data_IF_677909135158
#
_entry.id   IF_677909135158
#
_cell.length_a   1.000
_cell.length_b   1.000
_cell.length_c   1.000
_cell.angle_alpha   90.00
_cell.angle_beta   90.00
_cell.angle_gamma   90.00
#
_symmetry.space_group_name_H-M   'P 1'
#
loop_
_entity.id
_entity.type
_entity.pdbx_description
1 polymer ?
#
# COMPACT_ATOMS: atom_id res chain seq x y z
N UNK A 1 6.74 13.15 56.26
CA UNK A 1 7.29 13.02 55.05
C UNK A 1 6.95 11.60 54.71
N UNK A 2 5.55 11.94 53.53
CA UNK A 2 5.31 10.68 52.55
C UNK A 2 5.89 10.52 51.27
N UNK A 3 6.52 9.44 51.00
CA UNK A 3 7.64 9.45 50.17
C UNK A 3 5.81 9.03 48.76
N UNK A 4 6.62 9.69 47.80
CA UNK A 4 5.33 9.46 46.54
C UNK A 4 6.15 8.27 46.00
N UNK A 5 5.75 6.95 45.98
CA UNK A 5 5.95 6.23 45.04
C UNK A 5 5.43 6.40 43.34
N UNK A 6 6.48 6.96 42.35
CA UNK A 6 6.58 7.31 41.43
C UNK A 6 6.31 6.06 40.53
N UNK A 7 4.85 5.33 40.30
CA UNK A 7 5.38 3.92 39.19
C UNK A 7 5.21 4.45 38.29
N UNK A 8 6.33 4.06 37.10
CA UNK A 8 6.67 4.51 35.75
C UNK A 8 5.66 3.07 35.71
N UNK A 9 4.68 3.69 34.77
CA UNK A 9 4.11 2.80 33.96
C UNK A 9 5.11 2.84 32.35
N UNK A 10 5.53 1.48 32.78
CA UNK A 10 6.40 0.91 31.69
C UNK A 10 5.24 1.39 30.14
N UNK A 11 5.37 2.37 29.43
CA UNK A 11 4.04 1.97 28.38
C UNK A 11 5.19 1.40 27.08
N UNK A 12 4.74 0.11 27.37
CA UNK A 12 4.75 -1.17 26.14
C UNK A 12 4.10 -0.77 25.09
N UNK A 13 4.48 -0.15 24.03
CA UNK A 13 3.91 -0.03 22.73
C UNK A 13 3.69 -2.00 22.00
N UNK A 14 3.13 -2.21 22.79
CA UNK A 14 2.15 -3.47 21.36
C UNK A 14 2.44 -3.00 19.83
N UNK A 15 3.18 -2.59 19.35
CA UNK A 15 3.43 -2.60 17.75
C UNK A 15 1.89 -3.26 17.46
N UNK A 16 0.95 -2.41 17.63
CA UNK A 16 -0.25 -3.11 16.73
C UNK A 16 -0.26 -3.25 15.49
N UNK A 17 0.02 -4.08 14.65
CA UNK A 17 0.40 -4.52 13.37
C UNK A 17 -0.92 -3.78 13.09
N UNK A 18 -1.35 -2.62 12.02
CA UNK A 18 -2.42 -1.99 11.45
C UNK A 18 -1.89 -1.95 9.95
N UNK A 19 -3.11 -2.18 8.96
CA UNK A 19 -2.69 -2.65 8.00
C UNK A 19 -2.64 -4.14 7.28
N UNK A 20 -3.08 -4.43 6.08
CA UNK A 20 -2.72 -5.44 5.56
C UNK A 20 -2.32 -5.28 3.98
N UNK A 21 -1.19 -5.95 3.18
CA UNK A 21 -0.68 -5.97 1.97
C UNK A 21 -0.70 -7.40 1.23
N UNK A 22 -1.48 -7.05 0.39
CA UNK A 22 -0.94 -8.63 -0.56
C UNK A 22 -0.94 -8.00 -2.04
N UNK A 23 -0.26 -9.19 -2.90
CA UNK A 23 0.18 -9.49 -4.42
C UNK A 23 0.98 -10.08 -4.53
N UNK A 24 0.26 -10.14 -5.99
CA UNK A 24 0.05 -11.64 -6.75
C UNK A 24 0.38 -10.83 -8.48
N UNK A 25 1.18 -11.81 -9.20
CA UNK A 25 1.66 -12.00 -10.33
C UNK A 25 1.33 -13.15 -11.20
N UNK A 26 1.44 -12.57 -13.09
CA UNK A 26 1.15 -13.92 -13.79
C UNK A 26 -0.06 -15.45 -13.43
N UNK A 27 -0.83 -14.74 -13.28
CA UNK A 27 -2.06 -15.45 -12.94
C UNK A 27 -3.07 -14.61 -13.55
N UNK A 28 -4.33 -15.66 -13.78
CA UNK A 28 -5.58 -14.99 -14.32
C UNK A 28 -6.46 -14.99 -13.61
N UNK A 29 -6.34 -15.71 -12.53
CA UNK A 29 -6.80 -15.22 -10.86
C UNK A 29 -6.51 -14.10 -10.25
N UNK A 30 -5.98 -13.47 -10.83
CA UNK A 30 -4.77 -12.52 -9.84
C UNK A 30 -5.66 -11.83 -8.53
N UNK A 31 -6.59 -11.29 -9.00
CA UNK A 31 -8.30 -9.93 -8.49
C UNK A 31 -8.70 -11.20 -7.03
N UNK A 32 -9.05 -12.61 -7.95
CA UNK A 32 -9.64 -13.27 -6.65
C UNK A 32 -8.73 -14.45 -5.76
N UNK A 33 -7.53 -14.15 -6.21
CA UNK A 33 -6.53 -14.80 -5.15
C UNK A 33 -5.86 -13.70 -4.29
N UNK A 34 -5.78 -12.32 -4.74
CA UNK A 34 -6.14 -11.07 -3.65
C UNK A 34 -7.16 -10.84 -2.73
N UNK A 35 -8.21 -11.25 -3.34
CA UNK A 35 -9.68 -11.01 -2.41
C UNK A 35 -9.16 -12.03 -1.22
N UNK A 36 -8.85 -13.37 -1.56
CA UNK A 36 -8.53 -14.47 -0.70
C UNK A 36 -7.18 -14.80 0.12
N UNK A 37 -6.40 -13.34 -0.34
CA UNK A 37 -5.21 -12.91 0.59
C UNK A 37 -5.88 -12.03 1.52
N UNK A 38 -6.47 -10.51 1.06
CA UNK A 38 -6.89 -10.10 2.06
C UNK A 38 -7.34 -10.52 2.76
N UNK A 39 -8.52 -11.33 2.82
CA UNK A 39 -9.59 -11.96 3.86
C UNK A 39 -8.42 -12.77 4.73
N UNK A 40 -7.85 -13.43 4.49
CA UNK A 40 -7.10 -14.28 5.42
C UNK A 40 -6.28 -13.16 6.04
N UNK A 41 -5.73 -11.74 5.93
CA UNK A 41 -5.20 -10.88 6.62
C UNK A 41 -6.07 -9.70 7.31
N UNK A 42 -7.66 -10.18 7.29
CA UNK A 42 -8.81 -9.07 7.84
C UNK A 42 -8.63 -8.82 9.07
N UNK A 43 -8.29 -9.55 9.50
CA UNK A 43 -7.63 -9.67 11.15
C UNK A 43 -6.75 -8.19 11.61
N UNK A 44 -5.88 -7.76 10.13
CA UNK A 44 -5.27 -6.36 10.17
C UNK A 44 -5.64 -5.00 10.22
N UNK A 45 -7.32 -5.14 9.10
CA UNK A 45 -7.71 -3.88 9.17
C UNK A 45 -9.44 -4.21 8.48
N UNK A 46 -10.35 -3.79 9.20
CA UNK A 46 -11.67 -4.00 8.88
C UNK A 46 -12.45 -2.58 8.55
N UNK A 47 -12.06 -1.67 8.09
CA UNK A 47 -12.27 -0.25 8.34
C UNK A 47 -12.65 -0.26 6.26
N UNK A 48 -11.75 -0.37 5.89
CA UNK A 48 -11.79 -0.71 4.44
C UNK A 48 -11.13 -1.65 3.69
N UNK A 49 -11.05 -1.73 2.43
CA UNK A 49 -10.30 -2.55 1.14
C UNK A 49 -10.39 -2.20 -0.08
N UNK A 50 -9.60 -2.43 -0.81
CA UNK A 50 -9.38 -1.96 -1.83
C UNK A 50 -8.24 -3.21 -2.43
N UNK A 51 -8.41 -3.32 -4.00
CA UNK A 51 -7.64 -3.80 -4.99
C UNK A 51 -7.54 -3.09 -6.38
N UNK A 52 -6.25 -3.33 -6.59
CA UNK A 52 -5.92 -2.32 -8.06
C UNK A 52 -5.33 -4.01 -8.33
N UNK A 53 -5.94 -3.79 -10.02
CA UNK A 53 -5.21 -5.18 -11.00
C UNK A 53 -5.15 -4.28 -12.03
N UNK A 54 -3.64 -4.91 -12.73
CA UNK A 54 -3.44 -4.60 -14.32
C UNK A 54 -3.71 -5.44 -15.33
N UNK A 55 -3.74 -5.33 -16.24
CA UNK A 55 -4.56 -6.51 -17.85
C UNK A 55 -3.14 -6.88 -18.46
N UNK A 56 -2.07 -5.70 -18.43
CA UNK A 56 -1.07 -5.81 -19.32
C UNK A 56 -1.06 -4.45 -20.40
N UNK A 57 -2.31 -3.51 -20.31
CA UNK A 57 -2.60 -2.33 -20.96
C UNK A 57 -3.22 -1.30 -19.93
N UNK A 58 -4.16 -1.66 -19.11
CA UNK A 58 -5.08 -0.55 -18.16
C UNK A 58 -4.24 -1.17 -16.58
N UNK A 59 -5.20 -0.26 -16.12
CA UNK A 59 -5.21 -0.38 -14.21
C UNK A 59 -6.80 -0.55 -13.98
N UNK A 60 -7.00 -0.98 -13.01
CA UNK A 60 -8.54 -1.21 -12.88
C UNK A 60 -8.63 -1.51 -11.31
N UNK A 61 -9.13 -0.35 -10.33
CA UNK A 61 -9.27 -0.39 -9.31
C UNK A 61 -11.23 -0.36 -8.59
N UNK A 62 -11.29 -1.24 -7.28
CA UNK A 62 -12.30 -1.08 -6.59
C UNK A 62 -11.73 -1.19 -5.48
N UNK A 63 -12.53 -0.11 -4.91
CA UNK A 63 -12.21 0.14 -3.59
C UNK A 63 -13.41 0.46 -2.42
N UNK A 64 -13.77 -0.20 -1.05
CA UNK A 64 -14.73 0.08 -0.79
C UNK A 64 -14.64 0.08 1.13
N UNK A 65 -15.57 0.10 1.88
CA UNK A 65 -15.53 -0.02 2.85
C UNK A 65 -16.07 -0.87 3.70
N UNK A 66 -15.51 -1.70 4.80
CA UNK A 66 -15.88 -2.54 5.15
C UNK A 66 -15.21 -4.06 5.11
N UNK A 67 -15.24 -5.02 5.31
CA UNK A 67 -14.45 -6.16 5.17
C UNK A 67 -14.69 -7.10 3.83
N UNK A 68 -13.64 -7.17 3.50
CA UNK A 68 -13.17 -8.44 2.21
C UNK A 68 -14.02 -9.15 1.58
N UNK A 69 -14.66 -9.82 2.63
CA UNK A 69 -15.76 -11.27 2.56
C UNK A 69 -17.36 -10.85 2.09
N UNK A 70 -17.09 -9.07 2.54
CA UNK A 70 -18.71 -8.80 2.15
C UNK A 70 -18.65 -8.09 1.03
N UNK A 71 -17.29 -7.93 0.32
CA UNK A 71 -17.27 -6.89 -0.67
C UNK A 71 -16.67 -7.52 -2.04
N UNK A 72 -15.85 -8.15 -2.03
CA UNK A 72 -15.42 -9.13 -2.66
C UNK A 72 -15.67 -10.54 -3.16
N UNK A 73 -16.38 -10.46 -2.83
CA UNK A 73 -17.45 -11.73 -2.69
C UNK A 73 -18.09 -12.13 -4.31
N UNK A 74 -18.37 -11.28 -4.73
CA UNK A 74 -19.08 -11.43 -6.10
C UNK A 74 -18.56 -11.65 -7.00
N UNK A 75 -18.87 -12.23 -7.96
CA UNK A 75 -18.20 -12.69 -9.32
C UNK A 75 -18.28 -11.05 -9.94
N UNK A 76 -19.16 -10.00 -9.98
CA UNK A 76 -19.41 -9.35 -10.92
C UNK A 76 -18.82 -7.82 -10.16
N UNK A 77 -17.98 -7.99 -8.99
CA UNK A 77 -16.93 -7.08 -8.48
C UNK A 77 -15.70 -7.61 -9.50
N UNK A 78 -15.45 -8.56 -9.04
CA UNK A 78 -14.35 -9.14 -9.47
C UNK A 78 -13.82 -9.28 -11.02
N UNK A 79 -15.24 -9.01 -11.82
CA UNK A 79 -14.96 -9.23 -13.52
C UNK A 79 -14.47 -8.11 -13.78
N UNK A 80 -14.65 -6.78 -12.38
CA UNK A 80 -14.27 -5.37 -13.29
C UNK A 80 -12.70 -5.25 -12.76
N UNK A 81 -12.31 -6.05 -12.26
CA UNK A 81 -10.49 -6.65 -11.99
C UNK A 81 -9.54 -7.35 -13.00
N UNK A 82 -9.71 -7.26 -14.23
CA UNK A 82 -9.52 -8.34 -15.25
C UNK A 82 -7.85 -8.30 -14.51
N UNK A 83 -6.86 -9.13 -15.63
CA UNK A 83 -5.86 -8.75 -15.08
C UNK A 83 -4.72 -9.95 -14.86
N UNK A 84 -3.61 -10.02 -14.63
CA UNK A 84 -2.69 -10.97 -14.08
C UNK A 84 -1.67 -10.89 -13.45
N UNK A 85 -2.15 -9.24 -12.88
CA UNK A 85 -1.33 -8.94 -11.65
C UNK A 85 -2.39 -7.67 -10.74
N UNK A 86 -2.41 -8.78 -9.79
CA UNK A 86 -3.40 -7.72 -8.78
C UNK A 86 -2.65 -7.42 -7.31
N UNK A 87 -2.75 -5.95 -6.87
CA UNK A 87 -2.22 -5.88 -5.42
C UNK A 87 -3.43 -5.19 -4.71
N UNK A 88 -3.62 -5.24 -3.30
CA UNK A 88 -4.46 -5.27 -2.33
C UNK A 88 -4.15 -4.48 -1.21
N UNK A 89 -5.33 -4.44 -0.61
CA UNK A 89 -5.34 -3.63 1.12
C UNK A 89 -5.79 -3.45 1.81
N UNK A 90 -5.99 -3.90 2.99
CA UNK A 90 -6.79 -3.64 4.18
C UNK A 90 -6.39 -2.55 5.33
N UNK A 91 -7.38 -1.57 5.01
CA UNK A 91 -6.85 -0.69 6.15
C UNK A 91 -7.58 -1.16 7.23
N UNK A 92 -6.66 -0.29 8.49
CA UNK A 92 -6.89 -0.17 9.41
C UNK A 92 -6.95 1.54 9.63
N UNK A 93 -7.68 2.47 10.64
CA UNK A 93 -7.57 3.81 10.55
C UNK A 93 -7.05 3.61 12.25
N UNK A 94 -5.62 4.22 12.33
CA UNK A 94 -5.34 5.16 13.48
C UNK A 94 -6.25 6.24 13.91
N UNK A 95 -6.35 7.22 12.87
CA UNK A 95 -6.09 8.54 13.25
C UNK A 95 -6.52 9.01 11.69
N UNK A 96 -8.07 10.20 11.65
CA UNK A 96 -8.38 10.48 11.11
C UNK A 96 -9.99 10.33 10.49
N UNK A 97 -10.69 11.16 9.60
CA UNK A 97 -12.04 10.83 9.13
C UNK A 97 -12.06 9.57 8.26
N UNK A 98 -12.66 8.47 8.57
CA UNK A 98 -12.69 7.12 6.89
C UNK A 98 -13.68 7.71 5.85
N UNK A 99 -12.41 8.04 4.94
CA UNK A 99 -13.29 8.65 3.60
C UNK A 99 -12.56 7.79 2.80
N UNK A 100 -13.13 7.09 1.96
CA UNK A 100 -13.02 6.08 0.56
C UNK A 100 -11.53 6.74 -0.26
N UNK A 101 -11.60 8.00 -0.23
CA UNK A 101 -10.37 8.27 -0.93
C UNK A 101 -8.57 8.08 -0.26
N UNK A 102 -8.64 7.80 1.30
CA UNK A 102 -7.27 7.04 1.93
C UNK A 102 -7.61 5.47 1.85
N UNK A 103 -8.79 4.89 1.24
CA UNK A 103 -8.61 3.33 0.91
C UNK A 103 -7.56 3.18 -0.05
N UNK A 104 -6.91 2.59 0.07
CA UNK A 104 -5.44 1.89 -0.90
C UNK A 104 -5.86 0.38 -1.40
N UNK A 105 -5.05 0.25 -2.44
CA UNK A 105 -3.91 0.74 -3.49
C UNK A 105 -4.40 2.38 -3.95
N UNK A 106 -3.16 3.01 -4.05
CA UNK A 106 -3.43 3.85 -4.73
C UNK A 106 -2.62 3.77 -6.17
N UNK A 107 -3.24 4.46 -7.35
CA UNK A 107 -3.25 4.38 -8.91
C UNK A 107 -3.19 5.53 -8.84
N UNK A 108 -1.62 6.00 -10.03
CA UNK A 108 -2.12 6.95 -11.07
C UNK A 108 -0.99 6.60 -12.18
N UNK A 109 -1.14 7.38 -13.00
CA UNK A 109 -0.81 7.70 -14.21
C UNK A 109 1.07 8.34 -14.50
N UNK A 110 1.96 8.29 -14.47
CA UNK A 110 2.81 9.13 -14.63
C UNK A 110 3.92 9.09 -15.98
N UNK A 111 4.74 9.66 -16.24
CA UNK A 111 5.27 9.80 -17.90
C UNK A 111 6.10 8.77 -17.88
N UNK A 112 6.08 7.53 -16.98
CA UNK A 112 7.15 6.51 -16.82
C UNK A 112 5.99 5.54 -17.31
N UNK A 113 4.92 5.35 -17.30
CA UNK A 113 3.66 4.34 -17.19
C UNK A 113 3.02 4.47 -15.95
N UNK A 114 2.09 4.03 -15.74
CA UNK A 114 1.29 3.77 -14.69
C UNK A 114 2.04 2.87 -13.35
N UNK A 115 1.32 3.29 -12.51
CA UNK A 115 2.40 2.57 -10.98
C UNK A 115 0.92 2.58 -10.21
N UNK A 116 0.70 1.80 -9.80
CA UNK A 116 -0.29 1.46 -8.62
C UNK A 116 0.92 1.01 -7.00
N UNK A 117 0.39 1.26 -6.25
CA UNK A 117 0.94 1.54 -4.83
C UNK A 117 -0.06 1.08 -3.74
N UNK A 118 0.36 0.13 -2.62
CA UNK A 118 -0.27 -0.27 -1.48
C UNK A 118 0.62 -0.31 -0.52
N UNK A 119 0.70 0.75 0.87
CA UNK A 119 1.53 0.88 1.84
C UNK A 119 1.11 0.34 2.86
N UNK A 120 1.61 -0.60 4.15
CA UNK A 120 1.72 -1.04 5.63
C UNK A 120 2.46 -0.27 6.22
N UNK A 121 2.22 0.61 7.17
CA UNK A 121 3.46 1.07 7.75
C UNK A 121 3.22 2.19 7.94
N UNK A 122 4.18 3.92 8.88
CA UNK A 122 4.20 4.86 8.72
C UNK A 122 5.57 5.60 8.38
N UNK A 123 5.38 7.06 7.30
CA UNK A 123 6.81 7.35 6.83
C UNK A 123 6.81 8.47 7.91
N UNK A 124 7.66 8.78 8.97
CA UNK A 124 7.96 9.46 9.86
C UNK A 124 8.86 11.05 9.07
N UNK A 125 9.09 11.42 8.04
CA UNK A 125 8.90 12.14 7.74
C UNK A 125 8.20 12.13 6.55
N UNK A 126 6.69 11.84 6.67
CA UNK A 126 5.63 12.32 5.76
C UNK A 126 5.35 13.79 5.03
N UNK A 127 4.64 14.50 6.52
CA UNK A 127 4.84 15.82 6.53
C UNK A 127 5.60 16.51 6.20
N UNK A 128 6.57 16.41 6.66
CA UNK A 128 7.74 17.74 5.82
C UNK A 128 8.12 17.14 4.23
N UNK A 129 7.71 16.18 3.90
CA UNK A 129 7.97 15.59 2.32
C UNK A 129 6.85 16.01 2.10
N UNK A 130 5.42 16.31 2.08
CA UNK A 130 4.43 16.87 1.81
C UNK A 130 4.45 18.09 1.84
N UNK A 131 4.66 19.21 2.45
CA UNK A 131 5.10 20.56 2.95
C UNK A 131 6.21 20.71 1.61
N UNK A 132 6.95 20.46 1.73
CA UNK A 132 8.13 20.81 0.19
C UNK A 132 7.45 20.41 -0.99
N UNK A 133 6.59 19.35 -1.33
CA UNK A 133 5.82 19.01 -2.14
C UNK A 133 4.84 20.08 -2.59
N UNK A 134 3.97 20.87 -1.46
CA UNK A 134 2.75 21.37 -1.55
C UNK A 134 3.36 22.89 -1.98
N UNK A 135 4.36 23.20 -1.30
CA UNK A 135 5.19 24.53 -1.46
C UNK A 135 5.90 24.60 -3.05
N UNK A 136 6.16 23.40 -3.93
CA UNK A 136 6.46 23.32 -5.29
C UNK A 136 5.26 23.01 -5.97
N UNK A 137 3.88 23.19 -5.77
CA UNK A 137 2.67 23.33 -6.55
C UNK A 137 1.88 22.07 -6.20
N UNK A 138 2.57 21.03 -5.99
CA UNK A 138 1.76 19.54 -5.99
C UNK A 138 0.61 19.53 -4.74
N UNK A 139 -0.57 19.59 -5.86
CA UNK A 139 -1.79 19.35 -4.82
C UNK A 139 -1.97 17.74 -4.60
N UNK A 140 -2.44 17.45 -3.05
CA UNK A 140 -2.69 16.71 -2.71
C UNK A 140 -4.22 16.12 -2.49
N UNK A 141 -4.61 14.84 -2.65
CA UNK A 141 -6.37 14.48 -2.88
C UNK A 141 -6.72 13.69 -1.48
N UNK A 142 -5.67 12.88 -0.80
CA UNK A 142 -5.82 12.39 0.22
C UNK A 142 -4.87 12.63 1.28
N UNK A 143 -4.92 12.69 2.78
CA UNK A 143 -4.72 12.46 3.96
C UNK A 143 -3.69 11.57 4.01
N UNK A 144 -3.49 10.40 3.48
CA UNK A 144 -2.97 9.37 3.73
C UNK A 144 -1.01 9.58 3.25
N UNK A 145 0.03 8.88 3.80
CA UNK A 145 1.55 9.26 3.66
C UNK A 145 1.86 8.72 2.22
N UNK A 146 0.82 7.29 1.97
CA UNK A 146 1.66 6.32 0.58
C UNK A 146 1.14 7.64 -0.52
N UNK A 147 0.18 8.61 -0.43
CA UNK A 147 -0.21 9.78 -1.70
C UNK A 147 1.45 10.28 -1.67
N UNK A 148 2.48 10.51 -1.08
CA UNK A 148 3.83 11.12 -0.78
C UNK A 148 4.28 10.15 -1.47
N UNK A 149 4.67 8.67 -1.57
CA UNK A 149 5.37 8.46 -1.97
C UNK A 149 4.97 8.02 -3.86
N UNK A 150 3.74 8.28 -4.19
CA UNK A 150 3.28 8.26 -5.22
C UNK A 150 3.70 9.51 -6.38
N UNK A 151 3.25 10.99 -5.12
CA UNK A 151 3.91 11.47 -6.15
C UNK A 151 5.83 12.29 -6.02
N UNK A 152 6.38 11.28 -5.25
CA UNK A 152 7.73 11.75 -5.23
C UNK A 152 8.03 10.41 -6.39
N UNK A 153 7.59 9.51 -6.81
CA UNK A 153 7.82 8.04 -8.00
C UNK A 153 7.86 9.02 -9.22
N UNK A 154 6.56 10.08 -9.78
CA UNK A 154 5.88 10.68 -10.21
C UNK A 154 6.79 12.07 -10.47
N UNK A 155 7.47 12.67 -9.32
CA UNK A 155 7.94 13.25 -9.37
C UNK A 155 10.09 13.12 -10.05
N UNK A 156 9.87 12.21 -9.87
CA UNK A 156 11.37 11.96 -10.08
C UNK A 156 11.76 12.16 -11.61
N UNK A 157 13.17 12.60 -11.56
CA UNK A 157 13.59 12.50 -13.34
C UNK A 157 14.56 11.64 -13.86
N UNK A 158 14.49 10.66 -13.05
CA UNK A 158 15.08 9.07 -13.73
C UNK A 158 14.45 9.23 -14.75
N UNK A 159 15.01 8.45 -15.66
CA UNK A 159 14.50 7.44 -16.81
C UNK A 159 13.90 5.94 -16.84
N UNK A 160 13.97 5.13 -15.69
CA UNK A 160 13.17 4.20 -15.79
C UNK A 160 12.15 4.08 -14.24
N UNK A 161 11.10 3.48 -14.36
CA UNK A 161 9.93 3.46 -13.09
C UNK A 161 10.46 2.89 -11.87
N UNK A 162 11.48 2.14 -12.48
CA UNK A 162 12.53 0.87 -11.34
C UNK A 162 13.73 2.70 -10.20
N UNK A 163 14.10 2.62 -11.37
CA UNK A 163 15.33 4.38 -10.89
C UNK A 163 14.43 5.44 -9.82
N UNK A 164 13.46 5.72 -10.26
CA UNK A 164 12.53 6.33 -10.09
C UNK A 164 11.02 6.03 -8.00
N UNK A 165 11.25 4.68 -8.21
CA UNK A 165 11.06 4.13 -6.94
C UNK A 165 12.44 4.03 -6.20
N UNK A 166 13.22 3.47 -6.59
CA UNK A 166 14.58 3.62 -5.73
C UNK A 166 14.65 4.85 -4.97
N UNK A 167 14.91 5.99 -6.35
CA UNK A 167 14.92 7.41 -5.82
C UNK A 167 13.85 8.05 -4.40
N UNK A 168 13.03 7.28 -4.73
CA UNK A 168 11.73 7.69 -3.81
C UNK A 168 12.04 6.86 -2.51
N UNK A 169 12.46 5.52 -2.37
CA UNK A 169 12.79 5.04 -0.70
C UNK A 169 13.65 5.38 -0.54
N UNK A 170 15.44 6.50 -1.45
CA UNK A 170 16.19 7.31 -0.66
C UNK A 170 15.63 8.32 -0.23
N UNK A 171 14.24 8.84 -0.21
CA UNK A 171 13.98 9.55 0.62
C UNK A 171 12.73 9.26 1.81
N UNK A 172 12.19 8.70 1.73
CA UNK A 172 11.21 8.07 2.33
C UNK A 172 11.94 7.41 3.80
N UNK A 173 11.58 7.69 4.94
CA UNK A 173 12.08 7.48 5.85
C UNK A 173 10.77 6.78 6.90
N UNK A 174 11.07 5.16 7.64
CA UNK A 174 9.91 4.85 8.80
C UNK A 174 10.35 3.55 8.49
N UNK A 175 9.13 3.08 8.90
CA UNK A 175 8.71 1.51 9.22
C UNK A 175 7.81 1.11 8.31
N UNK A 176 8.31 0.33 7.43
CA UNK A 176 6.78 0.08 5.99
C UNK A 176 7.24 -0.97 5.19
N UNK A 177 6.08 -1.43 4.29
CA UNK A 177 6.27 -2.42 3.60
C UNK A 177 5.07 -2.16 2.13
N UNK A 178 5.58 -2.11 1.37
CA UNK A 178 4.83 -1.63 -0.24
C UNK A 178 5.01 -3.40 -1.16
N UNK A 179 3.97 -3.07 -1.32
CA UNK A 179 3.17 -3.75 -2.58
C UNK A 179 2.91 -2.94 -3.77
N UNK A 180 4.12 -2.84 -5.02
CA UNK A 180 3.48 -2.20 -6.25
C UNK A 180 3.45 -2.68 -7.48
N UNK A 181 2.62 -2.53 -8.29
CA UNK A 181 2.54 -2.63 -9.56
C UNK A 181 3.04 -1.34 -10.54
N UNK A 182 3.96 -1.98 -11.38
CA UNK A 182 4.61 -0.82 -12.00
C UNK A 182 5.07 -1.35 -13.67
N UNK A 183 3.92 -1.43 -14.71
CA UNK A 183 4.31 -1.82 -16.23
C UNK A 183 4.03 -3.32 -15.59
N UNK A 184 4.79 -4.30 -15.95
CA UNK A 184 4.23 -5.76 -15.82
C UNK A 184 5.07 -6.14 -14.71
N UNK A 185 5.30 -5.77 -13.89
CA UNK A 185 6.43 -6.15 -12.57
C UNK A 185 5.72 -5.52 -11.58
N UNK A 186 5.64 -6.79 -10.65
CA UNK A 186 5.31 -6.72 -9.01
C UNK A 186 6.22 -6.63 -8.03
N UNK A 187 6.17 -5.50 -7.24
CA UNK A 187 7.65 -5.20 -6.73
C UNK A 187 7.08 -5.07 -5.32
N UNK A 188 8.16 -5.71 -4.51
CA UNK A 188 7.94 -5.57 -3.01
C UNK A 188 8.89 -5.03 -2.25
N UNK A 189 8.55 -4.14 -1.20
CA UNK A 189 9.73 -3.21 -0.58
C UNK A 189 9.43 -3.17 1.09
N UNK A 190 10.28 -3.73 1.90
CA UNK A 190 10.76 -3.57 2.75
C UNK A 190 11.53 -2.76 3.77
N UNK A 191 11.02 -2.06 4.31
CA UNK A 191 12.24 -0.89 4.86
C UNK A 191 13.19 -1.99 6.16
N UNK A 192 14.22 -1.94 6.28
CA UNK A 192 15.42 -2.74 7.44
C UNK A 192 14.57 -3.02 8.86
N UNK A 193 13.68 -1.58 8.75
CA UNK A 193 13.24 -1.79 10.26
C UNK A 193 11.96 -2.69 10.41
N UNK A 194 11.30 -3.06 9.68
CA UNK A 194 10.20 -3.42 9.00
C UNK A 194 10.12 -5.27 8.83
N UNK A 195 9.38 -5.71 9.99
CA UNK A 195 9.59 -7.15 9.68
C UNK A 195 8.46 -7.96 9.26
N UNK A 196 7.48 -7.46 8.51
CA UNK A 196 6.49 -8.22 8.32
C UNK A 196 6.00 -8.57 6.97
N UNK A 197 7.07 -8.31 5.83
CA UNK A 197 6.53 -8.62 4.84
C UNK A 197 7.21 -9.73 4.48
N UNK A 198 6.78 -10.89 3.91
CA UNK A 198 7.44 -12.23 3.65
C UNK A 198 7.19 -12.59 2.11
N UNK A 199 7.76 -12.98 1.00
CA UNK A 199 7.91 -13.22 0.14
C UNK A 199 7.50 -15.06 0.30
N UNK A 200 6.65 -15.34 -0.56
CA UNK A 200 6.38 -16.76 -1.12
C UNK A 200 6.82 -16.96 -2.27
N UNK A 201 7.90 -16.98 -2.91
CA UNK A 201 8.40 -17.35 -4.44
C UNK A 201 8.02 -18.79 -4.22
N UNK A 202 6.72 -18.89 -5.30
CA UNK A 202 6.49 -20.29 -5.58
C UNK A 202 7.38 -20.64 -7.09
N UNK A 203 8.07 -21.31 -6.80
CA UNK A 203 9.04 -22.10 -7.74
C UNK A 203 8.26 -22.42 -9.00
N UNK A 204 7.86 -21.15 -10.06
CA UNK A 204 7.31 -21.59 -11.36
C UNK A 204 8.31 -20.88 -12.03
N UNK A 205 9.47 -21.53 -13.22
CA UNK A 205 9.66 -20.55 -13.81
C UNK A 205 11.67 -20.09 -13.76
N UNK A 206 12.30 -20.92 -13.35
CA UNK A 206 13.93 -20.52 -13.73
C UNK A 206 13.68 -21.65 -15.11
N UNK A 207 13.73 -20.65 -16.17
CA UNK A 207 14.08 -20.53 -17.48
C UNK A 207 15.49 -20.33 -17.67
#
# INVERSE_FOLDING_TARGET
>A
MKKLKRKLRIYNPKLKEECGVFGISNTKDASTLTALGLHALQHRGQEGCGIVSFDGNKYHSEKRFGLVGDNFNNETVLKQLPGNYAIGHNRYSTTGGTTLRNVQPFYADTNAGGIAVSHNGNLTNAITLRTKMVENGSIFYTTSDTETIVKLIAKSKRSTTIDKIIETLFQIQGGYALVMIAQNTLIGVRAVSYTHLRAHETKANSV
#
